data_IF_744231689539
#
_entry.id   IF_744231689539
#
_cell.length_a   1.000
_cell.length_b   1.000
_cell.length_c   1.000
_cell.angle_alpha   90.00
_cell.angle_beta   90.00
_cell.angle_gamma   90.00
#
_symmetry.space_group_name_H-M   'P 1'
#
loop_
_entity.id
_entity.type
_entity.pdbx_description
1 polymer ?
#
# COMPACT_ATOMS: atom_id res chain seq x y z
N UNK A 1 21.82 3.76 31.84
CA UNK A 1 21.76 3.99 30.61
C UNK A 1 22.30 3.50 29.42
N UNK A 2 21.84 2.24 29.03
CA UNK A 2 22.44 1.65 27.95
C UNK A 2 22.08 2.04 26.78
N UNK A 3 21.06 2.18 26.44
CA UNK A 3 20.61 2.00 25.18
C UNK A 3 20.60 3.46 24.20
N UNK A 4 20.85 4.53 24.64
CA UNK A 4 21.64 5.64 23.94
C UNK A 4 23.21 4.98 23.18
N UNK A 5 23.51 4.30 24.24
CA UNK A 5 24.94 3.96 23.49
C UNK A 5 25.10 3.11 22.00
N UNK A 6 23.73 2.82 21.50
CA UNK A 6 23.29 2.24 19.80
C UNK A 6 22.43 2.99 19.36
N UNK A 7 21.62 3.37 20.01
CA UNK A 7 20.52 4.20 19.36
C UNK A 7 20.72 5.77 19.78
N UNK A 8 21.17 6.42 18.86
CA UNK A 8 21.41 7.98 19.27
C UNK A 8 20.16 9.04 19.49
N UNK A 9 19.09 8.39 18.99
CA UNK A 9 17.64 9.29 19.30
C UNK A 9 16.37 7.87 18.72
N UNK A 10 15.27 8.68 18.93
CA UNK A 10 13.79 8.09 18.95
C UNK A 10 13.96 7.65 17.27
N UNK A 11 13.97 8.86 16.66
CA UNK A 11 14.10 8.40 14.92
C UNK A 11 15.08 7.47 14.24
N UNK A 12 16.31 7.25 14.74
CA UNK A 12 17.17 6.45 14.88
C UNK A 12 16.21 4.82 14.91
N UNK A 13 15.68 4.65 16.39
CA UNK A 13 15.16 3.24 16.75
C UNK A 13 13.91 2.97 15.85
N UNK A 14 13.05 4.20 14.97
CA UNK A 14 11.81 4.34 14.25
C UNK A 14 12.53 3.39 13.32
N UNK A 15 13.70 4.16 12.61
CA UNK A 15 14.63 3.72 11.62
C UNK A 15 14.62 1.78 11.54
N UNK A 16 15.47 1.54 12.72
CA UNK A 16 15.70 0.29 13.31
C UNK A 16 14.69 -0.77 13.31
N UNK A 17 13.04 -0.01 13.47
CA UNK A 17 12.09 -0.86 14.21
C UNK A 17 11.41 -0.82 12.68
N UNK A 18 11.98 -0.01 11.62
CA UNK A 18 11.13 -0.32 10.18
C UNK A 18 12.02 -1.29 9.40
N UNK A 19 12.96 -1.54 9.24
CA UNK A 19 14.49 -2.06 8.69
C UNK A 19 14.12 -3.57 9.36
N UNK A 20 13.78 -3.91 10.72
CA UNK A 20 13.55 -5.35 11.17
C UNK A 20 12.33 -5.75 10.67
N UNK A 21 11.30 -4.64 10.52
CA UNK A 21 9.96 -5.60 10.03
C UNK A 21 10.36 -5.66 8.59
N UNK A 22 10.79 -4.57 7.60
CA UNK A 22 10.92 -5.21 6.30
C UNK A 22 11.67 -6.50 6.49
N UNK A 23 12.40 -6.79 7.08
CA UNK A 23 13.39 -7.85 6.95
C UNK A 23 12.37 -9.27 7.31
N UNK A 24 11.27 -8.99 7.52
CA UNK A 24 10.74 -10.12 7.89
C UNK A 24 9.69 -10.89 6.71
N UNK A 25 9.75 -9.84 5.58
CA UNK A 25 9.21 -9.92 4.70
C UNK A 25 10.23 -10.60 2.84
N UNK A 26 10.62 -12.11 3.68
CA UNK A 26 11.60 -12.41 2.68
C UNK A 26 10.88 -12.76 1.13
N UNK A 27 11.56 -12.12 0.26
CA UNK A 27 11.28 -12.06 -1.44
C UNK A 27 11.85 -13.37 -1.60
N UNK A 28 10.97 -14.26 -2.55
CA UNK A 28 11.19 -15.56 -3.05
C UNK A 28 12.10 -16.00 -3.96
N UNK A 29 13.17 -16.88 -3.13
CA UNK A 29 14.31 -17.54 -4.48
C UNK A 29 14.15 -18.93 -4.72
N UNK A 30 13.47 -19.29 -6.29
CA UNK A 30 14.03 -18.43 -7.38
C UNK A 30 12.97 -17.28 -7.30
N UNK A 31 12.99 -16.18 -7.79
CA UNK A 31 12.30 -15.09 -8.33
C UNK A 31 10.87 -16.26 -9.27
N UNK A 32 9.79 -15.53 -9.28
CA UNK A 32 8.67 -15.83 -9.90
C UNK A 32 9.12 -15.52 -11.51
N UNK A 33 8.25 -16.16 -12.35
CA UNK A 33 9.02 -16.00 -13.84
C UNK A 33 7.90 -14.53 -14.72
N UNK A 34 8.54 -13.80 -15.34
CA UNK A 34 7.61 -12.71 -15.35
C UNK A 34 7.66 -11.70 -14.68
N UNK A 35 7.73 -10.31 -15.74
CA UNK A 35 7.91 -9.07 -14.67
C UNK A 35 6.54 -8.76 -14.07
N UNK A 36 5.41 -9.04 -14.36
CA UNK A 36 4.05 -9.09 -13.41
C UNK A 36 4.48 -9.95 -12.04
N UNK A 37 4.31 -10.91 -12.45
CA UNK A 37 4.62 -12.16 -10.96
C UNK A 37 5.58 -11.88 -9.90
N UNK A 38 6.36 -11.07 -10.46
CA UNK A 38 7.26 -10.41 -9.80
C UNK A 38 6.90 -8.87 -9.10
N UNK A 39 6.51 -8.05 -9.64
CA UNK A 39 6.20 -6.83 -9.10
C UNK A 39 4.92 -6.85 -8.44
N UNK A 40 4.07 -8.11 -8.58
CA UNK A 40 2.81 -8.61 -7.38
C UNK A 40 3.26 -9.39 -6.01
N UNK A 41 4.42 -9.87 -6.36
CA UNK A 41 4.66 -10.37 -4.97
C UNK A 41 5.15 -9.11 -3.89
N UNK A 42 6.42 -8.01 -4.87
CA UNK A 42 6.81 -6.85 -4.26
C UNK A 42 5.62 -6.49 -3.18
N UNK A 43 4.38 -6.00 -3.90
CA UNK A 43 3.24 -5.49 -3.63
C UNK A 43 2.63 -6.13 -2.71
N UNK A 44 2.59 -7.43 -2.82
CA UNK A 44 1.75 -7.88 -1.86
C UNK A 44 2.70 -8.53 -0.45
N UNK A 45 3.98 -8.13 -0.54
CA UNK A 45 4.76 -8.58 0.76
C UNK A 45 4.50 -7.16 1.69
N UNK A 46 4.32 -6.29 0.99
CA UNK A 46 4.56 -5.24 1.53
C UNK A 46 3.18 -4.90 2.19
N UNK A 47 2.07 -4.85 1.43
CA UNK A 47 0.35 -4.81 1.87
C UNK A 47 0.56 -6.15 3.21
N UNK A 48 0.98 -7.26 3.09
CA UNK A 48 1.08 -8.59 4.42
C UNK A 48 1.93 -7.36 5.36
N UNK A 49 3.16 -7.15 5.29
CA UNK A 49 3.51 -6.40 6.35
C UNK A 49 3.46 -5.14 6.66
N UNK A 50 2.63 -4.36 6.18
CA UNK A 50 1.59 -3.65 7.02
C UNK A 50 0.69 -3.71 7.43
N UNK A 51 -0.37 -4.55 6.80
CA UNK A 51 -1.49 -5.67 7.68
C UNK A 51 -0.97 -6.08 9.41
N UNK A 52 0.53 -6.71 8.89
CA UNK A 52 0.87 -7.06 10.59
C UNK A 52 1.63 -6.08 11.49
N UNK A 53 2.04 -5.06 10.72
CA UNK A 53 2.50 -3.98 11.44
C UNK A 53 1.82 -2.55 11.14
N UNK A 54 0.32 -2.19 11.56
CA UNK A 54 -0.49 -1.26 11.00
C UNK A 54 0.23 0.50 11.42
N UNK A 55 1.17 0.41 12.49
CA UNK A 55 2.29 1.68 12.50
C UNK A 55 3.19 1.61 11.30
N UNK A 56 3.41 0.93 10.59
CA UNK A 56 5.05 1.04 9.57
C UNK A 56 4.48 1.68 8.32
N UNK A 57 3.17 2.00 8.18
CA UNK A 57 2.91 2.70 7.00
C UNK A 57 3.14 4.10 6.85
N UNK A 58 2.21 4.83 8.22
CA UNK A 58 2.96 6.45 8.62
C UNK A 58 4.28 6.68 9.21
N UNK A 59 4.33 5.57 9.53
CA UNK A 59 6.18 5.67 10.05
C UNK A 59 6.89 6.27 8.87
N UNK A 60 6.69 5.37 7.44
CA UNK A 60 7.61 5.74 6.23
C UNK A 60 7.28 7.19 6.03
N UNK A 61 8.45 8.14 5.04
CA UNK A 61 7.96 9.44 4.01
C UNK A 61 8.87 8.73 3.06
N UNK A 62 7.54 8.96 2.32
CA UNK A 62 7.46 8.94 0.30
C UNK A 62 8.92 10.20 -0.26
N UNK A 63 8.35 11.36 0.88
CA UNK A 63 9.05 12.69 0.17
C UNK A 63 10.55 12.53 0.80
N UNK A 64 11.25 11.96 1.86
CA UNK A 64 12.05 11.92 2.44
C UNK A 64 12.49 10.05 2.67
N UNK A 65 12.85 9.41 1.56
CA UNK A 65 13.14 7.46 1.41
C UNK A 65 13.98 7.56 2.37
N UNK A 66 13.87 6.55 3.44
CA UNK A 66 14.74 6.16 4.56
C UNK A 66 15.92 5.24 3.70
N UNK A 67 17.34 5.26 3.90
CA UNK A 67 17.89 4.62 3.16
C UNK A 67 18.39 3.41 4.51
N UNK A 68 17.28 2.72 4.16
CA UNK A 68 17.32 1.12 5.24
C UNK A 68 17.55 -0.36 4.14
N UNK A 69 18.13 -0.88 4.29
CA UNK A 69 19.04 -2.06 3.89
C UNK A 69 17.80 -2.95 3.15
N UNK A 70 16.92 -3.79 4.49
CA UNK A 70 15.22 -4.14 3.84
C UNK A 70 14.73 -3.64 2.99
N UNK A 71 14.11 -2.28 3.11
CA UNK A 71 13.53 -1.42 1.85
C UNK A 71 14.22 -1.19 0.55
N UNK A 72 15.48 -1.26 0.49
CA UNK A 72 16.47 -1.31 -0.98
C UNK A 72 16.20 -2.39 -1.12
N UNK A 73 16.24 -3.49 -1.02
CA UNK A 73 16.12 -4.51 -1.20
C UNK A 73 15.02 -4.86 -1.98
N UNK A 74 13.90 -4.71 -1.17
CA UNK A 74 12.28 -4.84 -1.98
C UNK A 74 12.33 -3.77 -3.07
N UNK A 75 13.32 -2.70 -3.23
CA UNK A 75 13.12 -1.64 -4.44
C UNK A 75 14.20 -2.14 -5.65
N UNK A 76 15.35 -2.45 -5.11
CA UNK A 76 16.32 -3.86 -6.01
C UNK A 76 15.23 -4.56 -6.72
N UNK A 77 14.05 -5.08 -6.53
CA UNK A 77 13.01 -6.40 -6.97
C UNK A 77 12.60 -5.64 -7.56
N UNK A 78 11.94 -4.60 -7.36
CA UNK A 78 11.13 -3.97 -8.41
C UNK A 78 12.00 -3.55 -9.43
N UNK A 79 13.29 -3.12 -9.29
CA UNK A 79 13.84 -3.03 -10.09
C UNK A 79 14.54 -3.88 -11.21
N UNK A 80 14.64 -5.34 -11.08
CA UNK A 80 15.40 -6.55 -11.12
C UNK A 80 14.06 -6.67 -12.30
N UNK A 81 12.80 -6.34 -11.80
CA UNK A 81 11.42 -6.97 -12.53
C UNK A 81 11.23 -6.49 -13.59
N UNK A 82 11.36 -5.23 -13.74
CA UNK A 82 11.26 -4.01 -14.86
C UNK A 82 12.79 -4.40 -15.94
N UNK A 83 13.56 -4.96 -15.63
CA UNK A 83 14.95 -4.50 -16.28
C UNK A 83 14.76 -5.24 -17.50
N UNK A 84 16.08 -4.88 -18.40
CA UNK A 84 15.79 -5.94 -20.10
C UNK A 84 13.85 -5.79 -20.29
N UNK A 85 13.25 -5.01 -20.28
CA UNK A 85 11.90 -4.54 -20.62
C UNK A 85 11.81 -3.34 -21.70
N UNK A 86 13.13 -2.60 -21.92
CA UNK A 86 12.92 -1.38 -23.14
C UNK A 86 12.88 -0.15 -21.91
N UNK A 87 12.69 -0.19 -20.43
CA UNK A 87 12.21 0.54 -20.02
C UNK A 87 13.67 1.51 -19.49
N UNK A 88 14.40 2.85 -19.10
CA UNK A 88 14.92 3.56 -18.73
C UNK A 88 14.80 3.46 -17.10
N UNK A 89 16.49 3.12 -16.67
CA UNK A 89 16.08 2.69 -14.93
C UNK A 89 15.43 4.59 -14.35
N UNK A 90 15.59 5.52 -15.01
CA UNK A 90 14.48 6.82 -14.00
C UNK A 90 12.70 6.29 -14.85
N UNK A 91 12.59 5.62 -15.15
CA UNK A 91 11.02 5.20 -16.01
C UNK A 91 10.62 3.86 -14.67
N UNK A 92 12.04 3.08 -14.54
CA UNK A 92 11.73 2.18 -13.52
C UNK A 92 11.77 2.26 -12.18
N UNK A 93 12.40 3.08 -11.77
CA UNK A 93 12.38 3.82 -10.42
C UNK A 93 11.07 4.75 -10.07
N UNK A 94 10.93 5.51 -10.94
CA UNK A 94 9.13 6.25 -11.17
C UNK A 94 8.19 4.90 -10.79
N UNK A 95 8.01 4.20 -11.79
CA UNK A 95 7.28 2.80 -11.22
C UNK A 95 7.27 2.26 -9.75
N UNK A 96 8.24 2.30 -9.63
CA UNK A 96 9.14 0.96 -8.24
C UNK A 96 8.30 2.29 -7.37
N UNK A 97 8.37 3.54 -6.82
CA UNK A 97 7.90 4.15 -5.93
C UNK A 97 6.64 4.51 -6.04
N UNK A 98 5.95 4.64 -7.75
CA UNK A 98 4.34 4.66 -7.40
C UNK A 98 3.72 3.80 -6.67
N UNK A 99 4.47 2.50 -7.20
CA UNK A 99 3.53 0.70 -6.80
C UNK A 99 3.81 0.68 -5.04
N UNK A 100 4.87 1.15 -4.47
CA UNK A 100 5.39 1.45 -3.65
C UNK A 100 4.48 2.50 -2.35
N UNK A 101 4.28 3.48 -2.90
CA UNK A 101 3.59 4.64 -2.44
C UNK A 101 1.57 4.39 -2.52
N UNK A 102 1.65 3.31 -3.63
CA UNK A 102 -0.14 3.62 -3.69
C UNK A 102 -0.29 1.78 -2.47
N UNK A 103 0.62 1.07 -2.09
CA UNK A 103 0.32 0.34 -1.27
C UNK A 103 0.49 0.58 0.04
N UNK A 104 1.25 2.06 0.41
CA UNK A 104 1.67 2.33 1.55
C UNK A 104 0.37 3.75 1.83
N UNK A 105 -0.57 3.75 0.67
CA UNK A 105 -1.79 5.01 0.62
C UNK A 105 -2.70 4.40 1.45
N UNK A 106 -3.04 2.98 0.68
CA UNK A 106 -4.05 2.13 1.31
C UNK A 106 -4.04 1.59 2.25
N UNK A 107 -2.46 1.58 2.92
CA UNK A 107 -1.86 0.50 4.53
C UNK A 107 -2.48 1.82 5.40
N UNK A 108 -2.01 3.27 4.71
CA UNK A 108 -2.36 4.63 6.19
C UNK A 108 -3.52 4.30 6.92
N UNK A 109 -4.63 3.88 5.88
CA UNK A 109 -5.46 3.59 6.82
C UNK A 109 -5.87 2.87 7.59
N UNK A 110 -5.26 1.60 8.06
CA UNK A 110 -5.11 0.06 8.90
C UNK A 110 -4.81 1.13 10.22
N UNK A 111 -3.50 1.69 10.12
CA UNK A 111 -3.73 2.16 11.97
C UNK A 111 -4.88 2.83 12.42
N UNK A 112 -5.38 3.83 11.07
CA UNK A 112 -6.31 4.52 11.98
C UNK A 112 -7.96 4.05 11.61
N UNK A 113 -8.19 2.63 11.17
CA UNK A 113 -8.94 1.92 11.90
C UNK A 113 -9.00 1.32 12.88
N UNK A 114 -8.04 0.53 12.92
CA UNK A 114 -7.34 -0.13 14.27
C UNK A 114 -7.52 0.89 15.56
N UNK A 115 -7.26 2.00 15.54
CA UNK A 115 -7.02 2.77 16.53
C UNK A 115 -8.54 3.71 16.68
N UNK A 116 -9.76 3.48 15.61
CA UNK A 116 -10.90 3.91 15.51
C UNK A 116 -11.70 2.67 16.14
N UNK A 117 -11.54 1.50 15.89
CA UNK A 117 -11.91 0.43 16.71
C UNK A 117 -11.68 0.29 18.11
N UNK A 118 -10.39 0.89 18.19
CA UNK A 118 -9.92 0.16 19.88
C UNK A 118 -10.68 1.52 20.65
N UNK A 119 -10.71 2.75 20.43
CA UNK A 119 -11.35 3.97 20.42
C UNK A 119 -12.85 3.73 21.15
N UNK A 120 -13.76 3.55 20.17
CA UNK A 120 -15.07 3.06 19.85
C UNK A 120 -15.74 1.66 20.36
N UNK A 121 -15.25 0.87 19.64
CA UNK A 121 -15.97 -0.38 19.72
C UNK A 121 -16.55 -0.50 18.92
N UNK A 122 -16.47 0.04 17.59
CA UNK A 122 -17.37 -0.01 16.45
C UNK A 122 -16.64 -0.08 15.14
N UNK A 123 -16.74 -1.34 14.57
CA UNK A 123 -16.38 -1.79 13.68
C UNK A 123 -16.36 -0.75 12.28
N UNK A 124 -15.45 -0.35 11.27
CA UNK A 124 -16.00 -0.16 10.23
C UNK A 124 -17.25 -0.36 9.44
N UNK A 125 -18.23 -1.60 9.67
CA UNK A 125 -19.20 -1.62 8.97
C UNK A 125 -20.24 -1.64 9.67
N UNK A 126 -19.94 -1.70 11.03
CA UNK A 126 -21.43 -1.11 11.80
C UNK A 126 -21.33 0.26 11.53
N UNK A 127 -19.65 1.34 11.74
CA UNK A 127 -19.59 2.81 11.20
C UNK A 127 -20.34 3.26 10.22
N UNK A 128 -20.57 2.52 9.45
CA UNK A 128 -20.92 2.51 8.12
C UNK A 128 -22.49 2.58 8.27
N UNK A 129 -23.06 1.70 8.27
CA UNK A 129 -24.42 1.43 8.63
C UNK A 129 -25.34 2.34 9.88
N UNK A 130 -24.14 2.79 10.72
CA UNK A 130 -24.58 3.42 11.46
C UNK A 130 -24.97 5.40 10.55
N UNK A 131 -24.20 5.22 9.78
CA UNK A 131 -24.25 6.47 8.85
C UNK A 131 -25.22 6.73 7.37
N UNK A 132 -25.73 5.64 7.81
CA UNK A 132 -26.30 5.20 6.39
C UNK A 132 -27.73 6.34 6.27
N UNK A 133 -28.43 6.49 6.90
CA UNK A 133 -29.66 7.81 7.24
C UNK A 133 -28.86 9.44 6.83
N UNK A 134 -27.80 9.29 7.53
CA UNK A 134 -27.28 10.40 6.55
C UNK A 134 -26.65 10.44 5.17
N UNK A 135 -26.47 9.50 4.48
CA UNK A 135 -25.92 9.33 3.62
C UNK A 135 -27.47 9.43 2.77
N UNK A 136 -28.66 9.04 3.03
CA UNK A 136 -29.79 8.95 2.17
C UNK A 136 -30.35 10.74 2.34
N UNK A 137 -30.34 11.42 3.57
CA UNK A 137 -30.30 13.00 3.82
C UNK A 137 -29.76 13.87 3.11
N UNK A 138 -28.40 13.20 2.60
CA UNK A 138 -27.54 14.11 1.71
C UNK A 138 -27.90 14.05 -0.09
N UNK A 139 -28.08 12.70 -0.11
CA UNK A 139 -28.34 11.77 -1.58
C UNK A 139 -29.99 12.16 -1.81
N UNK A 140 -30.88 13.15 -1.18
CA UNK A 140 -32.27 13.43 -1.23
C UNK A 140 -32.07 14.58 -2.02
N UNK A 141 -31.08 15.68 -1.58
CA UNK A 141 -31.27 17.13 -2.72
C UNK A 141 -31.14 16.95 -3.99
N UNK A 142 -30.78 15.57 -4.84
CA UNK A 142 -31.02 15.40 -6.00
C UNK A 142 -29.29 16.00 -6.49
N UNK A 143 -28.34 16.68 -6.06
CA UNK A 143 -27.03 16.40 -6.47
C UNK A 143 -26.09 15.84 -6.66
N UNK A 144 -26.56 14.75 -6.11
CA UNK A 144 -25.08 13.23 -5.98
C UNK A 144 -25.92 12.16 -6.64
N UNK A 145 -26.68 12.23 -7.95
CA UNK A 145 -26.83 10.60 -8.63
C UNK A 145 -26.40 9.70 -8.65
N UNK A 146 -25.26 9.95 -8.85
CA UNK A 146 -24.06 8.49 -8.74
C UNK A 146 -24.51 7.52 -7.52
N UNK A 147 -23.79 8.53 -6.26
CA UNK A 147 -23.73 8.21 -4.99
C UNK A 147 -25.20 7.62 -4.60
N UNK A 148 -26.16 8.28 -5.10
CA UNK A 148 -27.38 7.85 -4.68
C UNK A 148 -28.30 6.39 -4.89
N UNK A 149 -27.14 5.71 -5.94
CA UNK A 149 -27.22 4.21 -6.63
C UNK A 149 -26.83 3.52 -5.91
N UNK A 150 -25.60 3.90 -4.71
CA UNK A 150 -25.57 2.79 -3.43
C UNK A 150 -26.55 2.80 -3.15
N UNK A 151 -27.77 3.35 -2.55
CA UNK A 151 -28.99 2.72 -1.87
C UNK A 151 -29.63 1.65 -2.30
N UNK A 152 -29.75 1.35 -4.00
CA UNK A 152 -30.40 0.80 -4.29
C UNK A 152 -29.62 -0.26 -5.48
N UNK A 153 -27.94 -0.76 -5.11
CA UNK A 153 -27.48 -1.61 -5.48
C UNK A 153 -27.13 -2.29 -4.02
N UNK A 154 -26.96 -3.45 -4.35
CA UNK A 154 -26.19 -4.70 -3.62
C UNK A 154 -24.96 -3.98 -2.75
N UNK A 155 -25.13 -4.33 -1.72
CA UNK A 155 -23.42 -4.04 -0.68
C UNK A 155 -22.41 -3.95 -1.26
N UNK A 156 -21.51 -2.75 -1.58
CA UNK A 156 -20.30 -2.82 -2.12
C UNK A 156 -19.10 -3.12 -0.83
N UNK A 157 -18.32 -4.31 -1.31
CA UNK A 157 -17.21 -4.45 -0.69
C UNK A 157 -16.08 -3.51 -0.93
N UNK A 158 -16.09 -2.42 0.33
CA UNK A 158 -14.89 -1.60 0.21
C UNK A 158 -13.85 -1.48 1.13
N UNK A 159 -13.65 -2.98 1.84
CA UNK A 159 -12.51 -3.15 2.55
C UNK A 159 -10.97 -2.74 2.48
N UNK A 160 -10.13 -2.58 2.65
CA UNK A 160 -9.13 -2.26 3.14
C UNK A 160 -8.26 -3.39 1.48
N UNK A 161 -8.33 -4.70 2.30
CA UNK A 161 -7.99 -5.89 0.98
C UNK A 161 -8.74 -5.56 -0.34
N UNK A 162 -9.92 -5.46 -0.55
CA UNK A 162 -10.47 -5.16 -1.63
C UNK A 162 -9.97 -4.20 -2.73
N UNK A 163 -9.99 -3.00 -1.67
CA UNK A 163 -9.21 -1.74 -2.58
C UNK A 163 -7.65 -2.42 -2.62
N UNK A 164 -7.10 -3.18 -1.85
CA UNK A 164 -6.06 -3.19 -2.26
C UNK A 164 -5.40 -4.03 -3.61
N UNK A 165 -6.82 -5.10 -3.86
CA UNK A 165 -6.50 -5.57 -4.87
C UNK A 165 -7.15 -5.53 -6.40
N UNK A 166 -7.52 -4.40 -5.83
CA UNK A 166 -8.50 -3.64 -7.22
C UNK A 166 -7.05 -2.56 -7.61
N UNK A 167 -6.63 -1.78 -6.99
CA UNK A 167 -5.72 -1.20 -7.52
C UNK A 167 -4.15 -1.89 -7.64
N UNK A 168 -4.31 -3.13 -7.03
CA UNK A 168 -2.81 -3.66 -7.77
C UNK A 168 -3.20 -4.09 -9.08
N UNK A 169 -4.07 -5.02 -9.39
CA UNK A 169 -4.58 -5.09 -10.55
C UNK A 169 -4.49 -3.56 -11.47
N UNK A 170 -4.85 -2.82 -11.43
CA UNK A 170 -5.08 -1.65 -11.77
C UNK A 170 -3.62 -0.79 -12.51
N UNK A 171 -2.61 -0.87 -12.04
CA UNK A 171 -1.29 -0.73 -11.71
C UNK A 171 -0.62 -1.59 -12.44
N UNK A 172 -1.03 -2.63 -12.28
CA UNK A 172 0.22 -4.11 -13.27
C UNK A 172 -0.10 -3.72 -14.51
N UNK A 173 -1.77 -3.43 -14.83
CA UNK A 173 -2.20 -3.24 -16.56
C UNK A 173 -1.75 -2.01 -16.95
N UNK A 174 -1.62 -0.95 -16.01
CA UNK A 174 -0.83 0.18 -16.80
C UNK A 174 0.55 -0.50 -16.76
N UNK A 175 1.22 -0.59 -16.16
CA UNK A 175 2.71 -1.23 -16.43
C UNK A 175 2.70 -1.83 -17.60
N UNK A 176 1.92 -2.33 -17.92
CA UNK A 176 1.82 -3.85 -18.78
C UNK A 176 1.87 -2.85 -19.80
N UNK A 177 0.75 -1.82 -20.26
CA UNK A 177 0.67 -0.69 -21.15
C UNK A 177 1.78 -0.10 -21.35
N UNK A 178 2.44 0.22 -20.48
CA UNK A 178 3.99 1.15 -20.65
C UNK A 178 5.13 0.02 -21.07
N UNK A 179 5.37 -0.86 -20.60
CA UNK A 179 6.08 -1.99 -20.77
C UNK A 179 5.96 -2.43 -22.76
N UNK A 180 4.55 -2.59 -22.98
CA UNK A 180 4.14 -2.51 -24.45
C UNK A 180 4.34 -1.72 -25.55
N UNK A 181 4.31 -0.26 -24.67
CA UNK A 181 4.75 0.85 -25.59
C UNK A 181 6.06 1.04 -25.60
N UNK A 182 7.28 1.04 -24.75
CA UNK A 182 8.36 0.86 -24.78
C UNK A 182 9.17 -0.12 -25.76
N UNK A 183 8.37 -1.19 -26.29
CA UNK A 183 8.79 -2.28 -26.97
C UNK A 183 8.20 -2.01 -28.44
N UNK A 184 7.79 -1.05 -28.66
CA UNK A 184 7.29 -0.50 -29.85
C UNK A 184 8.47 0.01 -30.49
#
# INVERSE_FOLDING_TARGET
MSLYRHVPGKDDLVLLMVDAAFSEARLPEPPPPGWRARVEVAARLQWALYRRHPWLAPALSMTRPQLIPSGMAHTEWLLRALDGLGLDLGTMLRVAITMAGYVRGVATSLESEAQAEQDTGVTSDEWMASRQAKLEAIVASGDFPTIARLGTEPDHDTSLDTLFELGLGLMLDGIAALVARARR
#
